data_IF_541095527743
#
_entry.id   IF_541095527743
#
_cell.length_a   1.000
_cell.length_b   1.000
_cell.length_c   1.000
_cell.angle_alpha   90.00
_cell.angle_beta   90.00
_cell.angle_gamma   90.00
#
_symmetry.space_group_name_H-M   'P 1'
#
loop_
_entity.id
_entity.type
_entity.pdbx_description
1 polymer ?
#
# COMPACT_ATOMS: atom_id res chain seq x y z
N UNK A 1 -13.37 20.07 -56.55
CA UNK A 1 -13.51 20.89 -56.51
C UNK A 1 -14.52 21.37 -54.61
N UNK A 2 -13.60 22.69 -54.43
CA UNK A 2 -13.50 23.35 -53.32
C UNK A 2 -14.75 23.03 -52.23
N UNK A 3 -15.23 22.80 -50.56
CA UNK A 3 -14.87 24.47 -50.13
C UNK A 3 -14.49 23.95 -48.70
N UNK A 4 -13.26 24.91 -48.36
CA UNK A 4 -12.91 25.35 -47.07
C UNK A 4 -13.96 26.44 -46.65
N UNK A 5 -14.26 26.37 -45.41
CA UNK A 5 -14.90 27.07 -44.61
C UNK A 5 -14.60 26.72 -42.78
N UNK A 6 -13.31 27.55 -42.44
CA UNK A 6 -13.16 27.34 -40.65
C UNK A 6 -14.32 28.63 -40.36
N UNK A 7 -14.94 28.41 -39.04
CA UNK A 7 -15.39 29.48 -38.14
C UNK A 7 -14.23 29.20 -36.58
N UNK A 8 -13.73 30.31 -36.50
CA UNK A 8 -13.35 30.76 -35.32
C UNK A 8 -12.42 30.12 -34.52
N UNK A 9 -11.40 30.36 -33.81
CA UNK A 9 -10.37 30.39 -32.81
C UNK A 9 -11.14 31.13 -31.68
N UNK A 10 -11.86 30.40 -30.85
CA UNK A 10 -11.64 30.33 -30.05
C UNK A 10 -10.92 30.83 -28.77
N UNK A 11 -10.00 31.49 -28.74
CA UNK A 11 -8.59 32.13 -27.56
C UNK A 11 -8.88 32.28 -26.23
N UNK A 12 -10.29 31.46 -25.64
CA UNK A 12 -9.67 30.83 -24.15
C UNK A 12 -10.20 29.76 -24.12
N UNK A 13 -9.04 28.84 -24.26
CA UNK A 13 -9.37 27.08 -24.26
C UNK A 13 -7.49 26.75 -23.59
N UNK A 14 -6.93 28.13 -22.92
CA UNK A 14 -5.68 27.59 -21.98
C UNK A 14 -5.75 27.18 -20.83
N UNK A 15 -7.10 26.89 -20.35
CA UNK A 15 -7.56 26.19 -18.92
C UNK A 15 -7.68 25.14 -18.96
N UNK A 16 -8.18 24.59 -20.29
CA UNK A 16 -7.64 22.88 -19.63
C UNK A 16 -7.02 22.30 -18.59
N UNK A 17 -7.88 22.16 -17.70
CA UNK A 17 -7.46 22.03 -16.44
C UNK A 17 -5.96 21.35 -16.10
N UNK A 18 -5.23 21.57 -14.80
CA UNK A 18 -4.57 20.92 -14.65
C UNK A 18 -4.71 20.08 -13.35
N UNK A 19 -6.18 19.34 -13.43
CA UNK A 19 -6.48 18.56 -12.75
C UNK A 19 -5.80 17.26 -12.90
N UNK A 20 -5.84 15.77 -11.83
CA UNK A 20 -5.72 14.62 -12.61
C UNK A 20 -6.85 14.15 -13.24
N UNK A 21 -6.58 13.59 -14.11
CA UNK A 21 -7.50 12.85 -15.12
C UNK A 21 -7.64 11.23 -14.64
N UNK A 22 -8.87 10.74 -13.92
CA UNK A 22 -9.21 9.10 -13.36
C UNK A 22 -9.51 8.57 -14.64
N UNK A 23 -8.52 8.01 -14.92
CA UNK A 23 -9.16 6.82 -15.91
C UNK A 23 -9.12 5.56 -15.48
N UNK A 24 -9.56 4.47 -16.16
CA UNK A 24 -10.45 2.83 -15.74
C UNK A 24 -10.04 2.11 -16.92
N UNK A 25 -9.71 1.06 -16.46
CA UNK A 25 -9.23 -0.26 -17.14
C UNK A 25 -10.36 -1.04 -17.70
N UNK A 26 -10.74 -1.27 -19.11
CA UNK A 26 -11.85 -1.53 -19.32
C UNK A 26 -12.22 -3.12 -18.98
N UNK A 27 -11.21 -3.67 -18.69
CA UNK A 27 -11.36 -5.40 -17.95
C UNK A 27 -12.61 -4.98 -16.86
N UNK A 28 -13.37 -5.79 -16.80
CA UNK A 28 -14.32 -6.12 -15.13
C UNK A 28 -13.66 -7.19 -14.34
N UNK A 29 -13.89 -7.49 -13.51
CA UNK A 29 -13.76 -8.57 -12.67
C UNK A 29 -14.57 -8.85 -11.88
N UNK A 30 -15.11 -10.46 -11.92
CA UNK A 30 -16.14 -10.76 -11.43
C UNK A 30 -15.65 -11.16 -9.83
N UNK A 31 -14.51 -10.84 -8.73
CA UNK A 31 -14.28 -11.13 -8.10
C UNK A 31 -13.83 -10.15 -7.06
N UNK A 32 -13.60 -10.13 -5.74
CA UNK A 32 -13.20 -8.72 -4.98
C UNK A 32 -11.73 -8.67 -5.19
N UNK A 33 -11.43 -7.51 -5.61
CA UNK A 33 -9.66 -7.00 -5.84
C UNK A 33 -9.50 -6.82 -4.39
N UNK A 34 -8.51 -7.23 -3.53
CA UNK A 34 -8.04 -7.25 -2.08
C UNK A 34 -6.95 -6.21 -1.87
N UNK A 35 -6.19 -6.69 -2.97
CA UNK A 35 -4.93 -5.61 -3.05
C UNK A 35 -4.00 -5.49 -4.80
N UNK A 36 -3.29 -4.72 -5.12
CA UNK A 36 -2.39 -5.23 -6.28
C UNK A 36 -0.79 -4.58 -5.97
N UNK A 37 0.01 -5.43 -7.06
CA UNK A 37 1.25 -4.61 -7.06
C UNK A 37 1.39 -4.57 -8.44
N UNK A 38 2.55 -3.40 -8.63
CA UNK A 38 3.58 -3.67 -10.14
C UNK A 38 4.29 -4.36 -10.44
N UNK A 39 4.78 -5.06 -11.20
CA UNK A 39 5.66 -6.06 -11.53
C UNK A 39 6.04 -5.57 -13.32
N UNK A 40 7.01 -5.42 -13.57
CA UNK A 40 7.61 -4.02 -14.38
C UNK A 40 6.26 -2.51 -14.48
N UNK A 41 5.39 -2.98 -15.54
CA UNK A 41 4.99 -2.09 -16.30
C UNK A 41 3.56 -2.91 -15.72
N UNK A 42 2.87 -4.38 -15.73
CA UNK A 42 2.40 -5.24 -15.28
C UNK A 42 1.86 -5.17 -14.36
N UNK A 43 0.47 -4.97 -14.07
CA UNK A 43 0.35 -5.18 -12.59
C UNK A 43 -0.69 -6.21 -11.97
N UNK A 44 -0.09 -6.76 -11.03
CA UNK A 44 -0.46 -8.07 -10.51
C UNK A 44 -1.83 -7.87 -9.42
N UNK A 45 -2.63 -8.96 -9.54
CA UNK A 45 -4.14 -8.37 -9.28
C UNK A 45 -4.16 -9.73 -7.87
N UNK A 46 -4.54 -9.34 -6.64
CA UNK A 46 -4.46 -10.48 -5.44
C UNK A 46 -6.14 -10.11 -4.99
N UNK A 47 -6.72 -11.31 -5.51
CA UNK A 47 -8.44 -11.10 -5.07
C UNK A 47 -8.79 -12.34 -3.90
N UNK A 48 -9.68 -12.16 -3.62
CA UNK A 48 -10.60 -13.19 -2.85
C UNK A 48 -10.41 -14.90 -3.42
N UNK A 49 -10.19 -14.93 -4.58
CA UNK A 49 -10.13 -16.43 -5.02
C UNK A 49 -8.71 -16.80 -5.88
N UNK A 50 -7.86 -16.02 -6.05
CA UNK A 50 -6.57 -15.84 -6.72
C UNK A 50 -5.63 -14.81 -6.87
N UNK A 51 -4.61 -15.27 -7.71
CA UNK A 51 -3.77 -14.26 -8.29
C UNK A 51 -3.79 -13.89 -9.68
N UNK A 52 -3.88 -12.46 -9.99
CA UNK A 52 -3.83 -12.60 -11.56
C UNK A 52 -3.00 -11.02 -12.16
N UNK A 53 -2.79 -11.88 -13.51
CA UNK A 53 -1.64 -10.65 -14.37
C UNK A 53 -2.53 -9.48 -14.80
N UNK A 54 -2.93 -8.33 -15.36
CA UNK A 54 -3.17 -7.19 -15.85
C UNK A 54 -2.10 -6.95 -16.96
N UNK A 55 -1.99 -7.52 -17.86
CA UNK A 55 -1.03 -7.08 -18.83
C UNK A 55 -1.25 -6.08 -19.43
N UNK A 56 -0.44 -4.76 -18.80
CA UNK A 56 -0.79 -3.49 -19.47
C UNK A 56 0.63 -2.94 -20.72
N UNK A 57 1.20 -4.13 -21.15
CA UNK A 57 2.35 -3.65 -22.01
C UNK A 57 1.02 -3.68 -23.68
N UNK A 58 0.59 -4.51 -23.61
CA UNK A 58 -0.25 -4.54 -25.00
C UNK A 58 -1.84 -4.70 -24.52
N UNK A 59 -2.90 -4.91 -25.28
CA UNK A 59 -4.33 -5.05 -25.31
C UNK A 59 -5.39 -4.67 -24.08
N UNK A 60 -4.64 -5.17 -22.85
CA UNK A 60 -5.15 -4.92 -21.29
C UNK A 60 -6.09 -6.62 -21.24
N UNK A 61 -5.19 -7.53 -21.74
CA UNK A 61 -5.06 -9.02 -21.60
C UNK A 61 -4.90 -9.57 -20.12
N UNK A 62 -5.86 -10.31 -18.79
CA UNK A 62 -5.97 -10.78 -18.07
C UNK A 62 -5.16 -12.42 -18.04
N UNK A 63 -3.79 -12.81 -17.26
CA UNK A 63 -3.46 -13.98 -17.19
C UNK A 63 -4.02 -14.54 -15.34
N UNK A 64 -4.58 -15.55 -15.48
CA UNK A 64 -4.69 -16.17 -14.38
C UNK A 64 -3.53 -16.90 -14.32
N UNK A 65 -2.90 -16.88 -12.68
CA UNK A 65 -1.55 -17.37 -12.38
C UNK A 65 -2.09 -18.04 -11.39
N UNK A 66 -2.70 -17.77 -10.26
CA UNK A 66 -3.07 -19.30 -8.79
C UNK A 66 -4.14 -18.36 -9.16
N UNK A 67 -5.05 -19.83 -8.30
CA UNK A 67 -6.34 -19.91 -8.27
C UNK A 67 -6.87 -20.96 -7.17
N UNK A 68 -7.94 -20.49 -6.93
CA UNK A 68 -8.24 -21.30 -5.91
C UNK A 68 -7.74 -20.50 -4.06
N UNK A 69 -7.02 -19.50 -4.05
CA UNK A 69 -6.45 -18.65 -2.54
C UNK A 69 -6.86 -17.48 -2.64
N UNK A 70 -6.96 -17.11 -1.73
CA UNK A 70 -7.62 -15.85 -1.43
C UNK A 70 -5.66 -15.10 -1.71
N UNK A 71 -6.06 -13.65 -2.00
CA UNK A 71 -4.50 -12.90 -1.56
C UNK A 71 -4.96 -11.19 -0.64
N UNK A 72 -4.40 -11.49 0.31
CA UNK A 72 -4.61 -10.35 0.79
C UNK A 72 -3.54 -8.87 0.53
N UNK A 73 -2.84 -8.83 0.54
CA UNK A 73 -1.54 -8.06 0.64
C UNK A 73 -0.26 -8.32 -0.93
N UNK A 74 0.11 -7.76 -1.39
CA UNK A 74 1.15 -8.10 -2.54
C UNK A 74 2.26 -6.93 -2.34
N UNK A 75 3.78 -7.34 -2.36
CA UNK A 75 5.30 -6.62 -2.69
C UNK A 75 5.69 -7.44 -3.53
N UNK A 76 6.24 -6.47 -4.65
CA UNK A 76 7.05 -7.27 -5.42
C UNK A 76 8.87 -6.88 -5.15
N UNK A 77 9.88 -7.78 -4.84
CA UNK A 77 10.91 -7.39 -5.18
C UNK A 77 11.98 -7.50 -6.47
N UNK A 78 11.87 -7.00 -7.22
CA UNK A 78 11.89 -7.11 -8.54
C UNK A 78 13.59 -7.47 -8.68
N UNK A 79 14.79 -6.84 -7.94
CA UNK A 79 15.64 -7.16 -7.63
C UNK A 79 16.11 -8.53 -6.91
N UNK A 80 15.25 -9.29 -6.29
CA UNK A 80 15.33 -9.89 -5.70
C UNK A 80 14.47 -11.57 -6.22
N UNK A 81 13.50 -11.41 -7.22
CA UNK A 81 12.93 -12.11 -8.30
C UNK A 81 11.73 -12.79 -7.24
N UNK A 82 11.57 -11.76 -6.32
CA UNK A 82 10.32 -12.23 -5.29
C UNK A 82 8.92 -11.41 -5.56
N UNK A 83 8.02 -12.03 -5.28
CA UNK A 83 6.71 -11.59 -5.06
C UNK A 83 6.42 -12.00 -3.64
N UNK A 84 5.93 -11.18 -2.56
CA UNK A 84 5.74 -11.63 -1.19
C UNK A 84 4.45 -11.27 -1.33
N UNK A 85 3.82 -12.13 -0.25
CA UNK A 85 2.37 -12.12 -0.07
C UNK A 85 2.01 -12.03 1.36
N UNK A 86 0.42 -12.00 1.66
CA UNK A 86 -0.48 -12.28 2.46
C UNK A 86 -1.60 -13.20 1.44
N UNK A 87 -1.30 -14.74 2.03
CA UNK A 87 -2.47 -15.64 1.21
C UNK A 87 -2.97 -16.81 1.74
N UNK A 88 -3.94 -17.41 1.53
CA UNK A 88 -4.60 -18.43 1.77
C UNK A 88 -5.46 -18.17 2.64
N UNK A 89 -6.41 -18.62 3.70
CA UNK A 89 -7.02 -19.54 4.54
C UNK A 89 -6.21 -19.26 5.91
N UNK A 90 -4.85 -19.50 6.42
CA UNK A 90 -4.33 -18.99 7.47
C UNK A 90 -3.39 -17.63 6.93
N UNK A 91 -3.97 -17.07 6.03
CA UNK A 91 -2.90 -15.92 5.88
C UNK A 91 -1.21 -15.88 6.49
N UNK A 92 -0.74 -16.80 5.72
CA UNK A 92 0.49 -17.29 5.63
C UNK A 92 1.30 -16.50 4.95
N UNK A 93 2.81 -15.49 5.47
CA UNK A 93 3.34 -15.06 4.23
C UNK A 93 4.17 -16.38 3.95
N UNK A 94 3.95 -15.43 2.31
CA UNK A 94 4.48 -16.83 0.81
C UNK A 94 5.62 -16.16 -0.29
N UNK A 95 6.56 -16.79 -0.50
CA UNK A 95 7.33 -16.24 -1.11
C UNK A 95 6.82 -16.76 -2.67
N UNK A 96 6.68 -15.87 -3.79
CA UNK A 96 6.65 -16.79 -5.29
C UNK A 96 7.83 -16.18 -5.91
N UNK A 97 8.73 -16.97 -7.10
CA UNK A 97 9.44 -16.45 -7.42
C UNK A 97 9.38 -16.01 -8.73
N UNK A 98 9.21 -14.61 -8.98
CA UNK A 98 8.42 -13.97 -10.26
C UNK A 98 9.01 -14.75 -11.63
N UNK A 99 10.28 -15.26 -12.02
CA UNK A 99 10.05 -16.39 -13.02
C UNK A 99 9.38 -17.40 -12.93
N UNK A 100 8.90 -17.76 -11.88
CA UNK A 100 7.89 -19.20 -11.73
C UNK A 100 6.60 -18.58 -12.48
N UNK A 101 5.97 -17.06 -12.04
CA UNK A 101 4.95 -16.32 -12.53
C UNK A 101 4.63 -16.11 -13.89
N UNK A 102 6.19 -15.96 -14.72
CA UNK A 102 6.60 -15.40 -15.56
C UNK A 102 6.15 -16.68 -16.74
N UNK A 103 6.87 -17.86 -16.19
CA UNK A 103 6.47 -19.02 -17.10
C UNK A 103 4.51 -19.33 -16.64
N UNK A 104 4.18 -19.35 -16.08
CA UNK A 104 2.84 -19.37 -16.39
C UNK A 104 1.96 -18.75 -17.31
N UNK A 105 2.93 -17.17 -17.88
CA UNK A 105 2.05 -16.22 -18.62
C UNK A 105 2.55 -17.17 -20.07
N UNK A 106 4.29 -17.07 -20.39
CA UNK A 106 4.37 -17.41 -21.50
C UNK A 106 3.82 -19.15 -21.82
N UNK A 107 3.24 -20.11 -21.14
CA UNK A 107 2.96 -21.06 -21.19
C UNK A 107 4.31 -22.15 -21.18
N UNK A 108 5.34 -21.79 -21.09
CA UNK A 108 6.40 -22.80 -21.88
C UNK A 108 6.51 -23.90 -20.69
N UNK A 109 6.56 -24.90 -21.99
CA UNK A 109 6.68 -26.24 -21.63
C UNK A 109 8.06 -26.63 -20.35
N UNK A 110 8.85 -25.94 -19.61
CA UNK A 110 9.92 -26.09 -19.36
C UNK A 110 9.34 -26.91 -17.72
N UNK A 111 10.40 -28.21 -17.45
CA UNK A 111 9.83 -28.82 -16.19
C UNK A 111 10.16 -28.19 -14.96
N UNK A 112 9.32 -26.84 -14.75
CA UNK A 112 9.30 -26.73 -13.24
C UNK A 112 9.01 -27.29 -12.37
N UNK A 113 8.50 -28.85 -12.41
CA UNK A 113 7.59 -29.96 -12.17
C UNK A 113 8.56 -30.04 -10.81
N UNK A 114 9.82 -30.00 -10.48
CA UNK A 114 10.82 -30.23 -9.16
C UNK A 114 10.18 -28.97 -7.59
N UNK A 115 10.33 -27.81 -8.07
CA UNK A 115 10.11 -26.73 -7.43
C UNK A 115 9.01 -26.03 -7.24
N UNK A 116 8.61 -26.17 -5.09
CA UNK A 116 7.80 -25.57 -5.19
C UNK A 116 7.13 -24.12 -5.59
N UNK A 117 5.78 -23.87 -6.27
CA UNK A 117 5.38 -22.89 -6.42
C UNK A 117 5.30 -21.14 -5.40
N UNK A 118 5.73 -21.85 -4.27
CA UNK A 118 6.47 -20.73 -2.90
C UNK A 118 6.95 -21.30 -2.05
N UNK A 119 7.81 -20.39 -1.30
CA UNK A 119 8.04 -21.10 0.39
C UNK A 119 7.43 -20.02 1.15
N UNK A 120 7.26 -20.55 2.14
CA UNK A 120 6.51 -20.11 3.19
C UNK A 120 7.74 -19.20 3.98
N UNK A 121 7.45 -18.23 4.84
CA UNK A 121 8.89 -17.25 5.34
C UNK A 121 7.87 -18.42 7.18
N UNK A 122 8.83 -18.70 7.25
CA UNK A 122 8.63 -19.76 8.70
C UNK A 122 7.24 -20.62 8.17
N UNK A 123 6.76 -20.92 9.79
CA UNK A 123 5.68 -21.23 10.26
C UNK A 123 4.18 -20.35 10.09
N UNK A 124 4.76 -18.93 9.91
CA UNK A 124 3.95 -17.46 10.08
C UNK A 124 2.26 -17.73 10.01
N UNK A 125 1.69 -17.97 10.95
CA UNK A 125 0.38 -17.79 10.38
C UNK A 125 -1.10 -16.45 11.09
N UNK A 126 -1.92 -16.48 10.55
CA UNK A 126 -2.78 -15.26 11.14
C UNK A 126 -1.85 -13.33 10.45
N UNK A 127 -1.14 -13.84 9.52
CA UNK A 127 -0.30 -12.30 9.31
C UNK A 127 -1.86 -11.34 9.04
N UNK A 128 -1.49 -10.09 9.88
CA UNK A 128 -2.38 -9.04 9.69
C UNK A 128 -2.53 -7.70 8.25
N UNK A 129 -1.04 -7.32 8.56
CA UNK A 129 0.35 -6.65 7.15
C UNK A 129 2.06 -6.77 7.69
N UNK A 130 1.98 -6.79 6.64
CA UNK A 130 3.68 -6.35 6.66
C UNK A 130 3.52 -5.00 5.49
N UNK A 131 5.13 -4.93 6.35
CA UNK A 131 5.99 -3.58 5.33
C UNK A 131 7.48 -4.14 5.13
N UNK A 132 7.48 -3.61 3.96
CA UNK A 132 8.97 -3.63 3.39
C UNK A 132 9.84 -2.48 3.74
N UNK A 133 10.56 -2.44 4.77
CA UNK A 133 11.13 -0.90 4.53
C UNK A 133 13.07 -1.32 4.01
N UNK A 134 13.23 -0.50 2.96
CA UNK A 134 14.80 -0.07 2.27
C UNK A 134 15.65 0.68 3.37
N UNK A 135 16.55 0.28 4.04
CA UNK A 135 17.86 1.31 4.99
C UNK A 135 18.87 0.88 4.10
N UNK A 136 19.67 1.83 3.62
CA UNK A 136 21.12 1.51 2.64
C UNK A 136 20.94 0.09 1.40
N UNK A 137 21.48 -1.10 1.34
CA UNK A 137 21.87 -2.07 0.83
C UNK A 137 20.66 -3.04 1.58
N UNK A 138 20.08 -2.99 3.18
CA UNK A 138 19.92 -3.68 3.89
C UNK A 138 18.24 -3.72 3.21
N UNK A 139 17.33 -4.75 3.44
CA UNK A 139 15.84 -4.52 3.56
C UNK A 139 14.86 -5.11 4.53
N UNK A 140 14.37 -4.25 5.46
CA UNK A 140 13.52 -5.23 6.13
C UNK A 140 12.72 -5.67 6.11
N UNK A 141 11.72 -6.63 6.14
CA UNK A 141 10.25 -7.02 6.31
C UNK A 141 9.92 -6.94 7.94
N UNK A 142 8.70 -6.00 7.58
CA UNK A 142 7.87 -6.33 8.96
C UNK A 142 6.88 -7.10 8.83
N UNK A 143 6.79 -7.88 10.00
CA UNK A 143 5.41 -8.64 10.01
C UNK A 143 4.23 -8.67 11.54
N UNK A 144 3.22 -8.05 11.17
CA UNK A 144 2.29 -7.96 12.28
C UNK A 144 1.61 -9.43 11.81
N UNK A 145 1.22 -10.30 13.04
CA UNK A 145 0.68 -11.17 13.75
C UNK A 145 -0.51 -11.19 13.81
N UNK A 146 -1.14 -12.01 14.45
CA UNK A 146 -2.28 -11.28 15.85
C UNK A 146 -1.92 -11.54 16.93
N UNK A 147 -0.71 -12.13 17.61
CA UNK A 147 -0.40 -11.30 19.18
C UNK A 147 1.05 -10.92 19.21
N UNK A 148 1.60 -10.46 17.92
CA UNK A 148 3.39 -10.42 17.95
C UNK A 148 3.82 -9.64 16.37
N UNK A 149 4.90 -8.93 16.52
CA UNK A 149 5.27 -8.46 15.50
C UNK A 149 7.07 -9.14 15.30
N UNK A 150 6.98 -9.22 14.18
CA UNK A 150 8.49 -10.33 13.67
C UNK A 150 8.92 -9.05 12.44
N UNK A 151 10.55 -9.26 12.81
CA UNK A 151 11.17 -7.96 11.82
C UNK A 151 12.30 -9.02 11.50
N UNK A 152 12.58 -9.03 10.16
CA UNK A 152 13.62 -9.76 8.80
C UNK A 152 14.36 -8.80 8.54
N UNK A 153 15.15 -9.61 8.31
CA UNK A 153 16.71 -8.62 7.84
C UNK A 153 16.78 -9.68 6.26
N UNK A 154 16.91 -8.82 4.93
CA UNK A 154 16.92 -9.60 3.66
C UNK A 154 18.71 -10.17 3.43
N UNK A 155 19.12 -11.53 3.59
CA UNK A 155 20.15 -12.15 3.38
C UNK A 155 20.73 -12.40 2.19
N UNK A 156 21.41 -11.93 1.35
CA UNK A 156 22.10 -11.94 0.15
C UNK A 156 22.53 -13.17 -0.19
N UNK A 157 23.17 -13.19 -1.24
CA UNK A 157 23.84 -14.45 -1.65
C UNK A 157 25.22 -14.98 -0.55
N UNK A 158 25.04 -16.88 -0.19
CA UNK A 158 24.42 -17.93 -0.86
C UNK A 158 22.76 -18.22 -0.24
N UNK A 159 22.56 -17.50 0.74
CA UNK A 159 21.01 -17.26 1.30
C UNK A 159 19.63 -17.19 0.77
N UNK A 160 19.93 -15.69 0.21
CA UNK A 160 19.02 -15.39 -1.07
C UNK A 160 17.20 -15.27 -0.01
N UNK A 161 17.67 -15.14 1.10
CA UNK A 161 16.10 -15.39 1.76
C UNK A 161 16.32 -14.47 3.30
N UNK A 162 15.08 -13.92 3.15
CA UNK A 162 14.64 -13.47 4.59
C UNK A 162 15.24 -14.29 5.56
N UNK A 163 15.92 -13.40 6.89
CA UNK A 163 16.24 -14.04 8.47
C UNK A 163 15.72 -13.25 9.00
N UNK A 164 15.00 -14.11 10.11
CA UNK A 164 14.97 -13.61 11.32
C UNK A 164 15.95 -12.57 12.07
N UNK A 165 15.69 -11.30 12.47
CA UNK A 165 16.11 -10.52 12.85
C UNK A 165 15.95 -10.14 14.24
N UNK A 166 14.44 -9.66 14.71
CA UNK A 166 13.94 -9.49 15.68
C UNK A 166 12.64 -10.20 16.28
N UNK A 167 11.75 -10.55 17.19
CA UNK A 167 10.77 -11.06 17.45
C UNK A 167 9.99 -10.45 18.63
N UNK A 168 8.80 -9.64 18.41
CA UNK A 168 8.25 -8.87 19.65
C UNK A 168 7.35 -9.78 19.52
N UNK A 169 6.60 -11.10 21.02
CA UNK A 169 5.29 -11.48 21.05
C UNK A 169 4.99 -11.77 22.53
N UNK A 170 5.52 -10.42 23.30
CA UNK A 170 4.74 -9.20 24.57
C UNK A 170 4.18 -7.72 23.89
N UNK A 171 3.41 -7.62 23.27
CA UNK A 171 2.54 -7.03 22.84
C UNK A 171 2.01 -6.01 23.61
N UNK A 172 1.65 -5.25 24.11
CA UNK A 172 0.60 -4.54 25.21
C UNK A 172 -0.93 -4.15 24.57
N UNK A 173 -0.97 -4.43 22.86
CA UNK A 173 -1.87 -4.41 22.05
C UNK A 173 -1.78 -5.32 21.12
N UNK A 174 -2.90 -5.56 20.29
CA UNK A 174 -2.67 -6.51 18.88
C UNK A 174 -2.58 -5.65 17.93
N UNK A 175 -1.53 -6.24 17.13
CA UNK A 175 -0.89 -4.81 16.17
C UNK A 175 -1.97 -5.80 14.62
N UNK A 176 -2.46 -4.13 14.29
CA UNK A 176 -3.13 -4.42 12.72
C UNK A 176 -2.46 -3.90 11.53
N UNK A 177 -1.34 -3.13 11.60
CA UNK A 177 -0.27 -1.98 10.99
C UNK A 177 0.68 -1.63 11.76
N UNK A 178 1.82 -2.12 10.54
CA UNK A 178 3.36 -2.01 10.79
C UNK A 178 3.76 -1.11 9.82
N UNK A 179 4.98 -0.13 10.63
CA UNK A 179 6.26 0.07 9.50
C UNK A 179 7.20 0.03 10.53
N UNK A 180 8.77 0.50 9.96
CA UNK A 180 9.66 0.39 10.73
C UNK A 180 10.26 1.79 10.39
N UNK A 181 10.66 2.90 11.04
CA UNK A 181 11.43 4.61 10.96
C UNK A 181 13.10 3.61 11.80
N UNK A 182 13.68 4.78 10.75
CA UNK A 182 15.08 4.77 11.20
C UNK A 182 15.46 5.83 11.22
N UNK A 183 15.55 5.65 12.55
CA UNK A 183 15.77 7.28 13.22
C UNK A 183 17.86 7.69 13.07
N UNK A 184 17.66 9.01 13.41
CA UNK A 184 19.38 9.65 13.30
C UNK A 184 20.04 8.59 14.35
N UNK A 185 21.74 8.08 13.93
CA UNK A 185 22.49 7.26 14.25
C UNK A 185 21.97 5.64 13.93
N UNK A 186 21.13 5.36 12.97
CA UNK A 186 20.83 4.05 12.61
C UNK A 186 19.63 3.37 13.07
N UNK A 187 19.36 4.32 14.73
CA UNK A 187 18.43 3.87 15.26
C UNK A 187 17.02 2.82 15.04
N UNK A 188 16.93 1.60 14.73
CA UNK A 188 14.96 1.07 14.31
C UNK A 188 14.02 1.47 15.48
N UNK A 189 12.87 1.65 14.64
CA UNK A 189 11.57 1.67 15.59
C UNK A 189 10.90 1.44 14.55
N UNK A 190 10.10 -0.15 15.30
CA UNK A 190 8.97 -0.60 14.83
C UNK A 190 8.07 0.43 15.22
N UNK A 191 7.01 0.90 14.44
CA UNK A 191 5.81 1.07 14.98
C UNK A 191 4.28 0.57 14.38
N UNK A 192 3.91 0.66 15.31
CA UNK A 192 2.10 -0.17 14.40
C UNK A 192 1.38 0.12 15.08
N UNK A 193 -0.08 0.23 14.62
CA UNK A 193 -1.16 0.90 14.92
C UNK A 193 -1.83 -0.45 15.31
N UNK A 194 -3.26 0.14 16.42
CA UNK A 194 -3.61 -1.10 17.32
C UNK A 194 -5.46 -0.45 17.22
N UNK A 195 -5.94 -1.33 17.51
CA UNK A 195 -7.76 -0.56 18.44
C UNK A 195 -7.61 0.24 18.97
N UNK A 196 -6.63 0.91 19.66
CA UNK A 196 -6.37 1.76 21.02
C UNK A 196 -5.41 2.98 20.40
N UNK A 197 -4.89 2.81 19.57
CA UNK A 197 -3.89 3.75 19.41
C UNK A 197 -2.25 3.33 18.56
N UNK A 198 -1.24 3.95 18.52
CA UNK A 198 -0.51 3.79 17.70
C UNK A 198 0.78 3.91 18.91
N UNK A 199 1.46 2.89 18.69
CA UNK A 199 2.82 2.28 19.66
C UNK A 199 4.21 2.42 18.82
N UNK A 200 5.34 2.46 19.81
CA UNK A 200 6.52 2.36 19.09
C UNK A 200 7.37 0.91 19.86
N UNK A 201 7.87 0.67 19.25
CA UNK A 201 8.95 -0.40 19.78
C UNK A 201 10.70 -0.18 19.42
N UNK A 202 11.52 0.17 20.43
CA UNK A 202 13.06 0.28 19.53
C UNK A 202 13.49 -0.94 20.02
N UNK A 203 14.34 -1.31 19.13
CA UNK A 203 14.72 -2.80 18.65
C UNK A 203 16.26 -3.31 19.11
N UNK A 204 16.43 -1.98 20.10
CA UNK A 204 17.64 -2.87 20.77
C UNK A 204 17.31 -2.65 21.93
N UNK A 205 16.85 -2.22 22.44
CA UNK A 205 15.96 -2.18 24.21
C UNK A 205 15.38 -3.14 24.46
N UNK A 206 14.26 -3.20 23.08
CA UNK A 206 12.81 -3.88 22.60
C UNK A 206 11.75 -3.05 24.35
N UNK A 207 12.20 -2.02 24.34
CA UNK A 207 11.39 -0.47 25.05
C UNK A 207 9.95 -1.00 24.14
N UNK A 208 8.78 -0.85 25.11
CA UNK A 208 7.78 -0.40 23.69
C UNK A 208 7.06 0.85 24.68
N UNK A 209 6.64 2.13 23.65
CA UNK A 209 5.83 2.81 24.32
C UNK A 209 4.60 3.59 23.70
N UNK A 210 3.62 3.55 23.96
CA UNK A 210 2.60 4.61 23.52
C UNK A 210 2.98 5.30 22.74
N UNK A 211 2.78 5.76 21.41
CA UNK A 211 3.01 7.26 20.80
C UNK A 211 1.93 7.94 20.75
N UNK A 212 0.69 7.39 20.65
CA UNK A 212 -0.73 8.25 20.49
C UNK A 212 -1.73 7.51 21.17
N UNK A 213 -2.23 7.93 21.70
CA UNK A 213 -3.72 7.31 22.64
C UNK A 213 -4.78 8.31 22.28
N UNK A 214 -6.01 8.09 21.23
CA UNK A 214 -7.11 9.22 21.65
C UNK A 214 -7.66 9.09 22.38
N UNK A 215 -8.37 10.71 22.49
CA UNK A 215 -8.95 10.93 23.71
C UNK A 215 -9.83 10.24 24.16
N UNK A 216 -10.71 10.29 23.04
CA UNK A 216 -12.40 9.71 22.92
C UNK A 216 -12.14 7.87 23.30
N UNK A 217 -12.27 7.39 24.29
CA UNK A 217 -12.06 5.87 24.45
C UNK A 217 -13.68 5.16 23.89
N UNK A 218 -14.44 5.86 23.90
CA UNK A 218 -15.55 5.04 23.33
C UNK A 218 -15.69 4.42 22.15
N UNK A 219 -14.79 4.84 20.87
CA UNK A 219 -14.63 4.43 19.52
C UNK A 219 -13.09 3.88 18.86
N UNK A 220 -13.20 2.32 18.38
CA UNK A 220 -12.46 2.00 18.47
C UNK A 220 -11.29 2.32 17.17
N UNK A 221 -10.07 2.39 17.42
CA UNK A 221 -9.29 3.25 16.09
C UNK A 221 -9.08 2.16 15.08
N UNK A 222 -9.14 2.76 14.08
CA UNK A 222 -8.85 2.13 12.48
C UNK A 222 -7.55 2.52 11.98
N UNK A 223 -6.48 2.07 12.41
CA UNK A 223 -5.39 2.06 11.66
C UNK A 223 -5.22 2.45 10.29
N UNK A 224 -5.10 3.19 9.51
CA UNK A 224 -4.86 3.35 8.19
C UNK A 224 -3.84 3.01 7.78
N UNK A 225 -2.86 4.76 8.10
CA UNK A 225 -1.84 4.41 7.65
C UNK A 225 -0.45 4.94 8.70
N UNK A 226 0.62 4.82 8.72
CA UNK A 226 1.44 5.03 9.46
C UNK A 226 2.84 5.86 8.23
N UNK A 227 3.03 7.26 8.55
CA UNK A 227 3.52 8.03 7.54
C UNK A 227 5.03 8.42 8.35
N UNK A 228 5.92 7.85 7.79
CA UNK A 228 7.46 8.95 8.33
C UNK A 228 7.57 9.92 7.49
N UNK A 229 7.64 10.98 8.04
CA UNK A 229 7.50 12.57 7.27
C UNK A 229 8.99 12.67 6.59
N UNK A 230 8.66 13.09 5.08
CA UNK A 230 10.34 13.11 4.58
C UNK A 230 10.98 14.36 5.21
N UNK A 231 12.19 14.44 4.99
CA UNK A 231 13.28 15.16 5.45
C UNK A 231 13.33 15.69 7.30
N UNK A 232 12.68 14.37 7.69
CA UNK A 232 12.67 14.57 9.77
C UNK A 232 13.61 13.22 9.89
N UNK A 233 14.65 12.89 9.39
CA UNK A 233 15.10 11.71 10.07
C UNK A 233 14.89 10.67 10.81
N UNK A 234 13.86 10.28 10.00
CA UNK A 234 13.19 9.20 10.83
C UNK A 234 12.39 9.30 11.80
N UNK A 235 12.03 10.78 12.71
CA UNK A 235 11.60 11.09 14.02
C UNK A 235 10.01 11.53 13.56
N UNK A 236 9.60 12.07 12.87
CA UNK A 236 8.39 12.57 12.91
C UNK A 236 7.58 11.64 11.74
N UNK A 237 5.97 11.45 12.42
CA UNK A 237 5.13 10.85 12.04
C UNK A 237 3.86 11.77 11.42
N UNK A 238 3.22 11.25 10.99
CA UNK A 238 1.48 11.85 10.51
C UNK A 238 1.11 10.37 10.78
N UNK A 239 -0.01 9.95 11.75
CA UNK A 239 -0.41 8.74 11.84
C UNK A 239 -1.90 8.87 11.29
N UNK A 240 -2.39 8.43 10.18
CA UNK A 240 -3.65 8.26 9.79
C UNK A 240 -4.52 7.63 10.29
N UNK A 241 -5.93 7.82 11.17
CA UNK A 241 -6.89 6.31 11.63
C UNK A 241 -8.15 7.12 11.81
N UNK A 242 -9.59 6.69 11.48
CA UNK A 242 -10.52 6.95 11.51
C UNK A 242 -10.69 7.86 10.72
N UNK A 243 -11.43 8.99 10.63
CA UNK A 243 -11.48 10.07 9.78
C UNK A 243 -10.21 11.48 10.08
N UNK A 244 -9.08 10.96 11.01
CA UNK A 244 -8.33 12.09 11.33
C UNK A 244 -6.89 11.37 11.05
N UNK A 245 -5.96 12.56 11.31
CA UNK A 245 -4.48 12.10 11.01
C UNK A 245 -3.69 13.31 12.29
N UNK A 246 -3.25 12.62 12.73
CA UNK A 246 -2.21 13.26 14.12
C UNK A 246 -0.53 12.74 13.99
N UNK A 247 0.11 14.80 14.02
CA UNK A 247 1.15 14.44 14.02
C UNK A 247 2.20 14.33 15.41
N UNK A 248 2.58 13.61 14.88
CA UNK A 248 4.02 13.23 16.55
C UNK A 248 4.88 12.85 16.39
N UNK A 249 5.82 13.02 17.19
CA UNK A 249 7.69 11.91 16.69
C UNK A 249 7.51 10.72 17.24
N UNK A 250 8.61 9.71 17.48
CA UNK A 250 8.62 8.33 17.27
C UNK A 250 8.57 8.03 19.17
N UNK A 251 8.49 9.45 20.10
CA UNK A 251 8.23 9.37 21.50
C UNK A 251 7.28 9.80 21.96
N UNK A 252 5.59 10.05 21.39
CA UNK A 252 4.73 10.60 21.29
C UNK A 252 4.81 12.03 21.99
N UNK A 253 5.67 12.56 21.47
CA UNK A 253 5.40 14.16 21.53
C UNK A 253 4.55 14.68 20.41
N UNK A 254 3.58 15.59 20.53
CA UNK A 254 2.99 16.27 19.43
C UNK A 254 3.80 17.16 18.48
N UNK A 255 4.03 16.97 17.33
CA UNK A 255 4.60 17.90 16.85
C UNK A 255 4.28 19.20 16.16
N UNK A 256 2.83 18.68 15.25
CA UNK A 256 1.90 20.31 14.39
C UNK A 256 0.70 20.13 15.16
N UNK A 257 0.06 21.44 15.79
CA UNK A 257 -0.81 21.57 16.35
C UNK A 257 -2.20 21.95 15.37
N UNK A 258 -1.53 21.41 14.01
CA UNK A 258 -2.56 21.43 12.67
C UNK A 258 -3.07 19.48 13.02
N UNK A 259 -4.30 19.37 12.84
CA UNK A 259 -5.00 17.89 13.16
C UNK A 259 -5.31 18.07 11.33
N UNK A 260 -5.12 16.90 10.49
CA UNK A 260 -5.23 16.54 9.02
C UNK A 260 -6.74 15.18 9.63
N UNK A 261 -7.97 16.69 8.49
CA UNK A 261 -9.38 15.52 9.32
C UNK A 261 -9.84 15.45 7.90
N UNK A 262 -10.43 13.79 7.77
CA UNK A 262 -10.92 13.86 6.43
C UNK A 262 -12.32 14.13 6.02
N UNK A 263 -13.12 14.75 4.96
CA UNK A 263 -14.74 15.09 5.15
C UNK A 263 -15.12 13.87 5.38
N UNK A 264 -14.89 12.83 5.10
CA UNK A 264 -15.51 11.34 5.37
C UNK A 264 -14.71 10.24 5.92
N UNK A 265 -15.00 9.35 6.39
CA UNK A 265 -14.40 8.02 7.01
C UNK A 265 -13.54 7.33 5.48
N UNK A 266 -12.51 7.41 5.68
CA UNK A 266 -11.73 6.72 4.53
C UNK A 266 -11.96 5.32 4.71
N UNK A 267 -11.95 5.10 3.59
CA UNK A 267 -12.21 3.49 2.98
C UNK A 267 -10.83 2.64 3.36
N UNK A 268 -9.89 3.73 3.03
CA UNK A 268 -7.98 3.67 2.74
C UNK A 268 -8.00 4.95 2.84
N UNK A 269 -6.34 5.01 3.57
CA UNK A 269 -5.67 6.26 3.22
C UNK A 269 -4.06 5.66 2.29
N UNK A 270 -3.25 6.83 1.67
CA UNK A 270 -2.37 6.22 1.51
C UNK A 270 -1.43 7.75 1.35
N UNK A 271 -0.45 7.44 1.49
CA UNK A 271 0.67 8.44 1.33
C UNK A 271 1.15 7.57 -0.35
N UNK A 272 1.56 8.96 -1.24
CA UNK A 272 1.49 9.23 -2.35
C UNK A 272 3.01 9.76 -2.35
N UNK A 273 3.78 9.39 -3.28
CA UNK A 273 5.13 10.39 -4.17
C UNK A 273 4.54 11.70 -4.16
N UNK A 274 5.67 12.95 -3.95
CA UNK A 274 5.40 14.07 -3.78
C UNK A 274 5.03 15.09 -2.61
N UNK A 275 4.98 14.10 -1.55
CA UNK A 275 4.46 15.14 -0.18
C UNK A 275 3.17 14.97 -0.06
N UNK A 276 2.48 13.86 -0.60
CA UNK A 276 0.55 14.13 -0.54
C UNK A 276 0.30 12.84 0.18
N UNK A 277 -0.69 13.28 0.74
CA UNK A 277 -1.40 12.05 1.34
C UNK A 277 -2.96 11.31 0.67
N UNK A 278 -3.74 11.06 0.19
CA UNK A 278 -4.59 10.66 -0.22
C UNK A 278 -6.11 9.74 0.94
N UNK A 279 -7.27 10.32 0.31
CA UNK A 279 -8.00 9.52 1.51
C UNK A 279 -8.85 9.13 0.20
N UNK A 280 -9.54 7.87 0.29
CA UNK A 280 -10.76 7.08 -0.66
C UNK A 280 -11.81 7.33 0.59
N UNK A 281 -12.78 7.91 0.31
CA UNK A 281 -13.99 8.14 0.77
C UNK A 281 -15.15 7.47 0.09
N UNK A 282 -16.68 7.16 0.55
CA UNK A 282 -17.87 6.84 -0.67
C UNK A 282 -17.96 7.86 -1.16
N UNK A 283 -18.10 9.39 -1.21
CA UNK A 283 -18.40 10.39 -1.98
C UNK A 283 -17.32 10.92 -2.28
N UNK A 284 -16.13 11.43 -2.35
CA UNK A 284 -14.81 11.63 -2.37
C UNK A 284 -13.68 10.92 -2.76
N UNK A 285 -12.71 11.23 -3.06
CA UNK A 285 -11.14 10.93 -3.11
C UNK A 285 -10.29 12.62 -2.64
N UNK A 286 -9.81 12.42 -1.43
CA UNK A 286 -9.29 13.29 -0.71
C UNK A 286 -7.96 13.49 -1.01
N UNK A 287 -7.37 14.77 -1.62
CA UNK A 287 -5.64 15.24 -1.69
C UNK A 287 -5.39 16.16 -0.73
N UNK A 288 -4.48 15.31 0.19
CA UNK A 288 -3.86 16.81 1.23
C UNK A 288 -2.41 17.02 1.11
N UNK A 289 -1.91 17.85 1.14
CA UNK A 289 -0.38 18.05 1.76
C UNK A 289 -0.31 17.10 3.15
N UNK A 290 0.68 16.70 3.06
CA UNK A 290 1.23 15.71 4.18
C UNK A 290 1.98 16.82 5.32
N UNK A 291 2.17 17.85 4.78
CA UNK A 291 3.09 18.86 5.74
C UNK A 291 2.31 20.17 6.64
N UNK A 292 1.11 20.26 5.73
CA UNK A 292 0.28 21.49 5.77
C UNK A 292 -0.96 20.81 6.07
N UNK A 293 -1.43 19.86 5.89
CA UNK A 293 -2.67 19.22 6.05
C UNK A 293 -3.97 20.11 5.37
N UNK A 294 -3.47 21.05 4.70
CA UNK A 294 -4.02 21.12 3.52
C UNK A 294 -4.63 20.51 2.16
N UNK A 295 -5.97 21.00 1.91
CA UNK A 295 -6.68 20.34 1.05
C UNK A 295 -5.92 20.61 -0.93
N UNK A 296 -5.35 20.00 -1.04
CA UNK A 296 -4.80 19.85 -2.13
C UNK A 296 -5.80 19.85 -3.55
N UNK A 297 -6.89 18.91 -3.43
CA UNK A 297 -7.73 18.60 -4.46
C UNK A 297 -8.95 17.65 -3.57
N UNK A 298 -9.74 17.50 -4.32
CA UNK A 298 -10.82 16.73 -4.41
C UNK A 298 -11.54 16.05 -5.72
N UNK A 299 -11.61 14.45 -5.42
CA UNK A 299 -12.47 14.31 -6.49
C UNK A 299 -13.91 13.18 -6.42
N UNK A 300 -14.74 14.51 -6.41
CA UNK A 300 -16.70 13.98 -6.40
C UNK A 300 -16.61 12.69 -7.30
N UNK A 301 -17.31 11.59 -6.40
CA UNK A 301 -17.65 10.44 -7.57
C UNK A 301 -19.03 11.14 -7.23
N UNK A 302 -19.45 11.12 -9.23
CA UNK A 302 -20.95 11.07 -9.91
C UNK A 302 -22.12 10.62 -9.37
N UNK A 303 -21.92 8.91 -8.37
CA UNK A 303 -22.38 8.33 -7.41
C UNK A 303 -21.61 7.93 -6.83
N UNK A 304 -22.22 7.69 -5.28
CA UNK A 304 -21.65 7.00 -4.48
C UNK A 304 -20.98 5.10 -4.48
N UNK A 305 -19.91 5.42 -4.41
CA UNK A 305 -19.30 4.28 -4.59
C UNK A 305 -17.90 4.08 -3.84
N UNK A 306 -17.95 2.62 -2.99
CA UNK A 306 -16.56 2.35 -2.34
C UNK A 306 -15.61 2.14 -3.03
N UNK A 307 -14.07 2.96 -3.21
CA UNK A 307 -12.79 2.52 -3.61
C UNK A 307 -12.00 2.78 -2.70
N UNK A 308 -11.13 1.89 -3.34
CA UNK A 308 -9.74 1.25 -2.62
C UNK A 308 -8.59 1.22 -3.01
N UNK A 309 -7.51 2.30 -2.39
CA UNK A 309 -6.49 2.15 -2.52
C UNK A 309 -5.76 0.68 -3.26
N UNK A 310 -5.14 0.50 -4.19
CA UNK A 310 -4.47 -0.93 -4.64
C UNK A 310 -2.92 -0.69 -3.90
N UNK A 311 -2.24 0.51 -5.34
CA UNK A 311 -0.36 0.85 -5.50
C UNK A 311 -0.15 1.76 -6.01
N UNK A 312 0.88 2.32 -5.92
CA UNK A 312 1.49 3.53 -6.35
C UNK A 312 2.86 3.21 -6.76
N UNK A 313 3.21 3.28 -7.94
CA UNK A 313 4.51 3.46 -8.58
C UNK A 313 4.46 4.66 -9.77
N UNK A 314 5.40 5.30 -10.25
CA UNK A 314 5.94 6.14 -11.21
C UNK A 314 4.60 7.01 -11.08
N UNK A 315 4.61 7.70 -10.01
CA UNK A 315 3.65 9.23 -10.12
C UNK A 315 2.25 8.37 -10.49
N UNK A 316 1.85 7.11 -10.26
CA UNK A 316 0.74 6.78 -10.74
C UNK A 316 -0.23 5.88 -9.56
N UNK A 317 -1.42 6.17 -9.45
CA UNK A 317 -2.21 5.54 -8.23
C UNK A 317 -3.03 4.95 -8.90
N UNK A 318 -3.42 3.98 -8.26
CA UNK A 318 -4.00 2.65 -8.78
C UNK A 318 -4.87 1.95 -7.40
N UNK A 319 -6.42 2.21 -7.96
CA UNK A 319 -7.17 2.28 -7.00
C UNK A 319 -8.63 1.40 -7.76
N UNK A 320 -9.28 0.67 -7.13
CA UNK A 320 -10.54 -0.42 -7.24
C UNK A 320 -11.81 0.39 -6.60
N UNK A 321 -13.02 0.11 -7.60
CA UNK A 321 -14.11 -0.43 -7.27
C UNK A 321 -14.54 -1.82 -6.00
N UNK A 322 -14.86 -1.32 -4.90
CA UNK A 322 -15.03 -2.29 -3.66
C UNK A 322 -16.76 -2.71 -4.21
N UNK A 323 -17.26 -3.96 -4.36
CA UNK A 323 -18.36 -4.40 -5.16
C UNK A 323 -18.73 -5.89 -4.45
N UNK A 324 -18.03 -6.73 -3.40
CA UNK A 324 -18.76 -7.91 -2.43
C UNK A 324 -18.92 -8.65 -3.93
N UNK A 325 -18.31 -8.95 -4.34
CA UNK A 325 -18.56 -9.92 -5.15
C UNK A 325 -18.93 -9.65 -6.63
N UNK A 326 -19.60 -8.98 -6.93
CA UNK A 326 -19.99 -8.29 -8.37
C UNK A 326 -18.63 -7.74 -9.27
N UNK A 327 -19.08 -6.75 -10.46
CA UNK A 327 -18.54 -6.39 -11.29
C UNK A 327 -17.52 -5.36 -11.11
N UNK A 328 -16.37 -5.75 -10.29
CA UNK A 328 -15.05 -4.86 -9.70
C UNK A 328 -14.59 -3.87 -11.12
N UNK A 329 -13.80 -2.62 -10.95
CA UNK A 329 -13.18 -1.98 -11.80
C UNK A 329 -11.93 -1.44 -11.34
N UNK A 330 -10.81 -1.43 -12.31
CA UNK A 330 -9.65 -1.37 -11.49
C UNK A 330 -9.46 0.45 -12.45
N UNK A 331 -9.20 1.35 -11.78
CA UNK A 331 -8.58 2.83 -12.07
C UNK A 331 -7.25 3.63 -11.95
N UNK A 332 -6.80 4.09 -12.33
CA UNK A 332 -6.00 5.17 -12.05
C UNK A 332 -5.38 6.33 -12.22
N UNK A 333 -5.14 7.21 -11.66
CA UNK A 333 -4.87 8.28 -11.50
C UNK A 333 -3.15 9.04 -11.95
N UNK A 334 -2.74 9.57 -12.90
CA UNK A 334 -1.88 10.56 -13.43
C UNK A 334 -1.69 11.75 -12.16
N UNK A 335 -1.01 11.59 -11.18
CA UNK A 335 -0.12 12.64 -10.22
C UNK A 335 0.54 13.64 -10.97
N UNK A 336 -0.01 14.65 -11.93
CA UNK A 336 0.35 15.88 -12.22
C UNK A 336 1.66 15.88 -11.60
N UNK A 337 3.17 16.75 -12.03
CA UNK A 337 3.30 17.26 -11.30
C UNK A 337 3.35 18.71 -11.49
N UNK A 338 2.38 19.15 -10.84
CA UNK A 338 2.23 20.49 -10.27
C UNK A 338 3.85 21.13 -9.77
N UNK A 339 3.80 21.75 -11.00
CA UNK A 339 5.04 22.39 -11.21
C UNK A 339 5.75 23.10 -9.57
N UNK A 340 6.38 23.15 -9.79
CA UNK A 340 7.00 24.02 -8.09
C UNK A 340 7.30 25.15 -8.20
#
# INVERSE_FOLDING_TARGET
>A
IDVNVSPHIDENNQFKSNAPEIRKYKKRFNCDILCAALWGVNLLIGTDNGLMLLDRSGQGKVYSLIKGRRFQQLNVLESQNILLTISGKKNKIRLYYLSFLKNKIVKSQTNDGKRPAFTNLGELQGAKHFKIVKYERIKFLIVALDDSIEVYAWAPKPYHKFMTFKVFSQLSYRPLLVDLTIEEGSRLKVIYGSTYGFHAIDLDTSNQIDIYLPSQLNDSVIPHAIIVLPNTNGMQLLLCYNNEGVYCDTYGKKSKDILLQWGELPTSVAYISNGKVMGWGNKAIEIRNVDSATLDGVFMHKRAQKLKYLCEKNEKVFFSSIRNGSSCQIYFMALNKMSS
#
